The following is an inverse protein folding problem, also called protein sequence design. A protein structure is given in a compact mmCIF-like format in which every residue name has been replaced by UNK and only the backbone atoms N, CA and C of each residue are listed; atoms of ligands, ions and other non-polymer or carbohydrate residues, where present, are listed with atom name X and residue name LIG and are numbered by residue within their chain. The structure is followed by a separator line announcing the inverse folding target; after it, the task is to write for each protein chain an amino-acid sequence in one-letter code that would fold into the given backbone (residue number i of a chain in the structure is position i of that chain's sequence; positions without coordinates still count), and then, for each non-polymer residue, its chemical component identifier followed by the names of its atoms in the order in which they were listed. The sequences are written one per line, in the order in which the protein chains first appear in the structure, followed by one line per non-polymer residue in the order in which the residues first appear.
data_IF_950404441239
#
_entry.id   IF_950404441239
#
_cell.length_a   1.000
_cell.length_b   1.000
_cell.length_c   1.000
_cell.angle_alpha   90.00
_cell.angle_beta   90.00
_cell.angle_gamma   90.00
#
_symmetry.space_group_name_H-M   'P 1'
#
loop_
_entity.id
_entity.type
_entity.pdbx_description
1 polymer ?
#
# COMPACT_ATOMS: atom_id res chain seq x y z
N UNK A 1 -57.08 48.07 -4.87
CA UNK A 1 -57.32 46.60 -4.36
C UNK A 1 -56.13 45.30 -5.44
N UNK A 2 -54.94 44.90 -4.82
CA UNK A 2 -54.10 43.80 -5.15
C UNK A 2 -54.38 42.59 -5.05
N UNK A 3 -54.50 41.66 -5.51
CA UNK A 3 -55.02 40.32 -5.45
C UNK A 3 -53.71 39.39 -4.47
N UNK A 4 -53.88 38.96 -3.11
CA UNK A 4 -52.96 38.14 -2.48
C UNK A 4 -52.20 37.08 -3.34
N UNK A 5 -51.20 36.75 -3.89
CA UNK A 5 -50.88 35.47 -4.60
C UNK A 5 -50.86 34.43 -3.15
N UNK A 6 -51.72 33.60 -3.51
CA UNK A 6 -51.79 32.27 -2.60
C UNK A 6 -50.03 31.67 -2.97
N UNK A 7 -49.33 31.34 -2.00
CA UNK A 7 -47.96 30.96 -1.50
C UNK A 7 -48.56 29.33 -1.56
N UNK A 8 -48.22 28.44 -2.60
CA UNK A 8 -48.18 26.60 -2.60
C UNK A 8 -46.73 26.54 -1.64
N UNK A 9 -47.15 25.83 -0.86
CA UNK A 9 -46.43 25.05 0.56
C UNK A 9 -46.45 23.73 -0.01
N UNK A 10 -44.93 23.21 0.14
CA UNK A 10 -44.64 22.43 0.19
C UNK A 10 -45.23 21.21 0.82
N UNK A 11 -45.57 20.29 0.04
CA UNK A 11 -46.17 18.77 0.66
C UNK A 11 -45.17 17.84 1.46
N UNK A 12 -45.51 17.37 2.16
CA UNK A 12 -45.07 15.94 2.78
C UNK A 12 -44.42 14.55 1.88
N UNK A 13 -45.58 14.57 0.74
CA UNK A 13 -44.92 13.59 -0.52
C UNK A 13 -44.06 14.11 -1.23
N UNK A 14 -43.84 15.83 -1.76
CA UNK A 14 -42.75 15.88 -2.39
C UNK A 14 -41.53 16.07 -1.73
N UNK A 15 -41.49 16.31 -0.10
CA UNK A 15 -40.22 15.90 0.51
C UNK A 15 -39.71 14.56 0.32
N UNK A 16 -40.61 13.82 0.88
CA UNK A 16 -40.47 11.88 0.87
C UNK A 16 -39.87 11.33 -0.42
N UNK A 17 -40.19 12.04 -1.72
CA UNK A 17 -39.79 11.50 -2.86
C UNK A 17 -38.53 12.12 -3.28
N UNK A 18 -38.38 12.72 -3.25
CA UNK A 18 -36.67 13.38 -2.85
C UNK A 18 -35.84 13.12 -1.75
N UNK A 19 -35.84 12.58 -0.77
CA UNK A 19 -34.86 11.95 -0.11
C UNK A 19 -35.15 10.68 -0.54
N UNK A 20 -36.09 9.75 -1.09
CA UNK A 20 -35.87 8.74 -1.52
C UNK A 20 -35.21 8.31 -2.47
N UNK A 21 -35.25 9.56 -3.19
CA UNK A 21 -34.08 9.51 -4.50
C UNK A 21 -32.96 9.57 -4.23
N UNK A 22 -32.51 10.40 -3.15
CA UNK A 22 -30.99 10.92 -2.83
C UNK A 22 -30.72 9.90 -1.94
N UNK A 23 -31.26 8.76 -1.51
CA UNK A 23 -30.93 7.76 -0.53
C UNK A 23 -30.24 6.80 -1.61
N UNK A 24 -31.05 6.81 -2.22
CA UNK A 24 -30.80 6.04 -3.98
C UNK A 24 -29.59 5.82 -4.96
N UNK A 25 -29.41 7.44 -4.81
CA UNK A 25 -28.34 7.28 -5.47
C UNK A 25 -26.79 8.17 -4.59
N UNK A 26 -26.92 7.80 -3.31
CA UNK A 26 -25.80 7.71 -2.50
C UNK A 26 -25.53 6.60 -2.25
N UNK A 27 -26.62 5.45 -2.25
CA UNK A 27 -25.87 4.43 -1.68
C UNK A 27 -25.31 3.87 -3.22
N UNK A 28 -25.58 4.03 -4.34
CA UNK A 28 -24.65 3.39 -5.44
C UNK A 28 -23.09 3.87 -5.15
N UNK A 29 -23.30 5.37 -5.00
CA UNK A 29 -21.88 6.16 -5.27
C UNK A 29 -21.21 5.42 -3.67
N UNK A 30 -21.58 5.08 -2.99
CA UNK A 30 -20.77 4.59 -1.17
C UNK A 30 -20.38 3.28 -1.66
N UNK A 31 -21.12 2.11 -2.39
CA UNK A 31 -20.45 0.86 -2.98
C UNK A 31 -19.12 1.52 -4.28
N UNK A 32 -19.50 2.02 -5.12
CA UNK A 32 -18.56 2.54 -6.01
C UNK A 32 -17.00 2.91 -5.01
N UNK A 33 -17.62 3.52 -4.09
CA UNK A 33 -16.04 4.67 -3.57
C UNK A 33 -14.99 3.33 -2.81
N UNK A 34 -15.82 2.30 -2.51
CA UNK A 34 -15.02 1.53 -1.64
C UNK A 34 -14.29 0.68 -2.30
N UNK A 35 -14.91 -0.02 -3.76
CA UNK A 35 -14.16 -0.76 -4.87
C UNK A 35 -12.95 0.07 -4.96
N UNK A 36 -13.09 1.53 -5.17
CA UNK A 36 -12.14 2.63 -6.20
C UNK A 36 -10.93 2.84 -5.27
N UNK A 37 -11.17 2.93 -3.58
CA UNK A 37 -10.38 2.91 -2.45
C UNK A 37 -9.31 1.57 -2.32
N UNK A 38 -9.95 0.72 -2.59
CA UNK A 38 -9.12 -0.31 -2.65
C UNK A 38 -8.12 -0.80 -3.67
N UNK A 39 -8.69 -0.94 -5.16
CA UNK A 39 -8.22 -0.83 -6.16
C UNK A 39 -6.23 0.52 -5.90
N UNK A 40 -6.82 1.80 -5.44
CA UNK A 40 -6.34 2.30 -4.96
C UNK A 40 -5.37 2.41 -4.22
N UNK A 41 -5.49 1.53 -3.00
CA UNK A 41 -4.43 0.92 -1.81
C UNK A 41 -3.53 -0.03 -3.23
N UNK A 42 -3.60 -1.05 -3.91
CA UNK A 42 -3.22 -2.06 -4.65
C UNK A 42 -2.11 -0.89 -5.60
N UNK A 43 -2.75 -0.43 -5.88
CA UNK A 43 -1.90 0.08 -7.14
C UNK A 43 -1.01 1.12 -6.14
N UNK A 44 -0.98 1.65 -5.43
CA UNK A 44 0.07 2.48 -4.43
C UNK A 44 1.17 0.93 -3.83
N UNK A 45 0.96 0.19 -2.96
CA UNK A 45 1.58 -0.63 -2.44
C UNK A 45 2.54 -1.10 -3.64
N UNK A 46 1.72 -1.49 -5.12
CA UNK A 46 2.96 -1.91 -6.18
C UNK A 46 3.96 -0.78 -6.60
N UNK A 47 3.32 0.53 -6.43
CA UNK A 47 4.04 1.29 -6.98
C UNK A 47 5.54 1.36 -5.93
N UNK A 48 5.36 1.34 -4.59
CA UNK A 48 6.10 1.54 -4.32
C UNK A 48 6.97 0.31 -3.34
N UNK A 49 6.22 -0.74 -4.21
CA UNK A 49 7.45 -1.98 -4.23
C UNK A 49 8.96 -1.85 -5.29
N UNK A 50 7.64 -1.31 -6.08
CA UNK A 50 9.26 -1.03 -7.49
C UNK A 50 10.21 0.13 -7.02
N UNK A 51 9.74 0.99 -6.36
CA UNK A 51 10.41 2.21 -5.66
C UNK A 51 11.73 1.15 -4.93
N UNK A 52 11.25 0.88 -4.32
CA UNK A 52 11.98 0.59 -3.31
C UNK A 52 13.31 -0.90 -3.52
N UNK A 53 12.26 -1.59 -5.03
CA UNK A 53 13.23 -2.81 -6.02
C UNK A 53 14.50 -1.98 -6.56
N UNK A 54 13.95 -0.95 -6.82
CA UNK A 54 15.06 0.39 -8.00
C UNK A 54 15.87 0.53 -7.20
N UNK A 55 15.63 1.33 -6.01
CA UNK A 55 16.73 1.88 -4.98
C UNK A 55 17.30 0.81 -4.36
N UNK A 56 16.90 -0.24 -3.72
CA UNK A 56 17.68 -1.81 -3.09
C UNK A 56 18.77 -2.27 -4.39
N UNK A 57 18.22 -2.26 -5.68
CA UNK A 57 19.31 -2.21 -6.67
C UNK A 57 20.01 -1.40 -7.05
N UNK A 58 19.97 0.17 -6.64
CA UNK A 58 21.07 0.84 -6.89
C UNK A 58 22.26 1.25 -5.82
N UNK A 59 21.68 0.75 -4.58
CA UNK A 59 22.22 0.44 -3.55
C UNK A 59 22.99 -0.57 -3.64
N UNK A 60 22.91 -1.79 -4.03
CA UNK A 60 23.70 -3.11 -4.59
C UNK A 60 24.43 -2.57 -5.10
N UNK A 61 24.59 -2.17 -6.45
CA UNK A 61 25.41 -1.58 -7.31
C UNK A 61 26.47 -0.81 -7.06
N UNK A 62 26.17 -0.07 -5.56
CA UNK A 62 26.84 1.29 -5.21
C UNK A 62 27.56 0.37 -4.26
N UNK A 63 27.35 -0.29 -2.97
CA UNK A 63 27.96 -0.95 -1.95
C UNK A 63 28.74 -2.53 -2.45
N UNK A 64 27.98 -3.27 -3.15
CA UNK A 64 28.25 -4.84 -3.63
C UNK A 64 27.14 -5.91 -2.72
N UNK A 65 26.20 -5.20 -1.87
CA UNK A 65 25.89 -5.84 -1.06
C UNK A 65 24.51 -5.04 -0.87
N UNK A 66 22.80 -5.73 -0.74
CA UNK A 66 21.92 -5.20 -0.30
C UNK A 66 21.61 -4.13 1.05
N UNK A 67 20.88 -3.20 1.32
CA UNK A 67 20.68 -2.48 2.35
C UNK A 67 20.80 -3.71 3.62
N UNK A 68 21.50 -3.55 4.74
CA UNK A 68 21.13 -4.85 5.93
C UNK A 68 20.35 -4.37 6.51
N UNK A 69 19.32 -5.62 7.13
CA UNK A 69 18.41 -5.99 7.63
C UNK A 69 19.00 -6.87 8.93
N UNK A 70 18.55 -6.13 10.07
CA UNK A 70 19.36 -6.43 11.38
C UNK A 70 19.39 -8.50 11.22
N UNK A 71 21.03 -8.30 12.20
CA UNK A 71 21.23 -9.63 12.84
C UNK A 71 20.12 -10.99 13.11
N UNK A 72 19.69 -11.28 12.04
CA UNK A 72 19.21 -12.99 11.70
C UNK A 72 18.03 -12.94 10.39
N UNK A 73 18.51 -12.53 9.31
CA UNK A 73 17.34 -12.99 8.47
C UNK A 73 17.06 -14.62 7.99
N UNK A 74 16.87 -15.18 9.15
CA UNK A 74 15.96 -16.75 8.97
C UNK A 74 14.73 -16.35 8.70
N UNK A 75 14.31 -15.45 9.69
CA UNK A 75 12.84 -15.39 9.14
C UNK A 75 12.04 -14.27 9.12
N UNK A 76 13.12 -13.58 8.14
CA UNK A 76 12.48 -12.14 8.01
C UNK A 76 10.51 -11.94 7.42
N UNK A 77 10.01 -12.68 7.58
CA UNK A 77 8.32 -12.77 7.31
C UNK A 77 7.44 -11.84 8.15
N UNK A 78 8.38 -10.75 9.04
CA UNK A 78 7.43 -9.54 9.28
C UNK A 78 8.60 -8.80 10.44
N UNK A 79 9.65 -8.04 9.90
CA UNK A 79 10.75 -7.45 10.89
C UNK A 79 9.74 -6.94 11.36
N UNK A 80 10.31 -6.54 12.76
CA UNK A 80 9.86 -6.26 13.85
C UNK A 80 10.42 -4.66 13.16
N UNK A 81 8.87 -3.72 13.14
CA UNK A 81 9.22 -2.65 12.42
C UNK A 81 10.59 -1.50 12.55
N UNK A 82 10.98 -2.14 13.81
CA UNK A 82 12.67 -1.60 13.97
C UNK A 82 13.30 -1.64 12.72
N UNK A 83 13.49 -2.88 12.04
CA UNK A 83 14.45 -3.57 11.26
C UNK A 83 14.39 -2.89 9.85
N UNK A 84 13.15 -2.89 9.31
CA UNK A 84 12.38 -2.03 8.32
C UNK A 84 12.81 -0.53 8.26
N UNK A 85 12.81 0.49 9.41
CA UNK A 85 12.91 1.37 9.42
C UNK A 85 14.52 1.82 9.50
N UNK A 86 15.44 0.77 9.47
CA UNK A 86 16.97 1.02 9.50
C UNK A 86 17.23 1.03 8.21
N UNK A 87 16.42 -0.09 6.98
CA UNK A 87 16.80 -0.07 5.61
C UNK A 87 15.91 1.12 4.77
N UNK A 88 14.93 1.60 5.38
CA UNK A 88 14.36 3.10 4.66
C UNK A 88 15.19 4.19 5.15
N UNK A 89 15.86 4.38 6.11
CA UNK A 89 16.63 5.51 7.02
C UNK A 89 17.67 5.13 5.83
N UNK A 90 18.76 4.19 5.59
CA UNK A 90 19.68 4.62 5.23
C UNK A 90 19.42 4.28 3.44
N UNK A 91 18.41 3.88 3.15
CA UNK A 91 17.76 4.31 1.48
C UNK A 91 17.51 5.89 1.18
N UNK A 92 17.10 6.37 1.65
CA UNK A 92 16.82 7.92 2.29
C UNK A 92 17.70 8.52 2.36
N UNK A 93 18.47 8.47 3.43
CA UNK A 93 19.76 9.07 4.04
C UNK A 93 20.97 9.10 3.12
N UNK A 94 21.34 7.77 1.99
CA UNK A 94 22.19 8.21 1.22
C UNK A 94 21.48 8.28 0.16
N UNK A 95 20.42 9.00 -0.20
CA UNK A 95 19.75 9.13 -1.75
C UNK A 95 19.23 8.05 -2.38
N UNK A 96 18.75 6.87 -2.46
CA UNK A 96 18.82 5.91 -3.34
C UNK A 96 17.28 6.16 -3.03
N UNK A 97 16.75 6.71 -2.31
CA UNK A 97 15.02 6.86 -2.15
C UNK A 97 14.66 8.48 -1.92
N UNK A 98 13.37 8.72 -2.63
CA UNK A 98 13.73 10.28 -2.47
C UNK A 98 12.67 10.48 -1.88
N UNK A 99 11.71 9.48 -0.89
CA UNK A 99 10.74 9.81 -0.09
C UNK A 99 10.55 8.58 0.49
N UNK A 100 10.27 8.93 2.12
CA UNK A 100 10.11 7.62 2.71
C UNK A 100 8.89 6.32 2.54
N UNK A 101 9.59 5.28 2.53
CA UNK A 101 7.94 4.23 2.15
C UNK A 101 8.23 3.19 3.31
N UNK A 102 7.75 3.78 4.51
CA UNK A 102 8.02 3.16 5.76
C UNK A 102 6.39 2.06 6.11
N UNK A 103 5.09 1.96 5.76
CA UNK A 103 4.22 1.27 5.66
C UNK A 103 3.39 0.74 4.38
N UNK A 104 2.75 -0.32 4.22
CA UNK A 104 2.38 -0.28 3.46
C UNK A 104 1.08 0.23 3.59
N UNK A 105 -0.41 0.72 2.34
CA UNK A 105 -1.67 0.91 2.55
C UNK A 105 -2.55 0.61 3.73
N UNK A 106 -2.01 -1.34 3.74
CA UNK A 106 -2.87 -1.17 5.07
C UNK A 106 -2.38 -1.37 6.52
N UNK A 107 -1.16 -0.39 6.79
CA UNK A 107 -0.22 -0.30 7.75
C UNK A 107 0.63 -1.06 8.27
N UNK A 108 0.81 -2.12 7.29
CA UNK A 108 2.18 -3.17 7.64
C UNK A 108 2.88 -2.38 6.92
N UNK A 109 4.44 -3.18 7.75
CA UNK A 109 5.44 -2.47 7.17
C UNK A 109 6.28 -3.57 6.15
N UNK A 110 6.87 -3.15 4.83
CA UNK A 110 6.93 -4.33 3.98
C UNK A 110 8.10 -4.84 4.60
N UNK A 111 8.01 -6.37 3.87
CA UNK A 111 9.05 -7.22 3.85
C UNK A 111 9.99 -7.44 2.79
N UNK A 112 11.57 -7.51 3.43
CA UNK A 112 12.54 -8.09 2.63
C UNK A 112 13.43 -9.47 3.30
N UNK A 113 13.52 -10.55 2.13
CA UNK A 113 14.00 -11.20 2.39
C UNK A 113 15.81 -11.15 1.64
N UNK A 114 16.58 -10.83 2.69
CA UNK A 114 18.26 -11.34 1.73
C UNK A 114 18.28 -12.44 1.62
N UNK A 115 18.26 -13.02 0.48
CA UNK A 115 19.06 -13.98 0.69
C UNK A 115 20.91 -14.07 -0.34
N UNK A 116 20.92 -13.24 -0.80
CA UNK A 116 22.62 -12.98 -1.66
C UNK A 116 23.62 -13.83 -0.65
N UNK A 117 23.94 -14.77 -1.24
CA UNK A 117 25.27 -15.52 -1.09
C UNK A 117 25.14 -16.42 0.28
N UNK A 118 24.66 -16.26 1.12
CA UNK A 118 25.13 -16.98 2.45
C UNK A 118 24.46 -18.12 2.97
N UNK A 119 22.91 -17.80 2.48
CA UNK A 119 22.29 -19.10 2.70
C UNK A 119 21.03 -20.37 2.21
N UNK A 120 22.21 -20.27 0.64
CA UNK A 120 21.78 -21.07 -0.03
C UNK A 120 20.71 -20.45 -1.28
N UNK A 121 21.46 -20.33 -2.84
CA UNK A 121 21.12 -20.29 -3.37
C UNK A 121 19.53 -19.59 -3.90
N UNK A 122 18.79 -18.71 -2.73
CA UNK A 122 17.96 -18.26 -3.72
C UNK A 122 17.68 -17.02 -2.88
N UNK A 123 16.79 -16.32 -4.53
CA UNK A 123 16.84 -14.98 -4.63
C UNK A 123 16.49 -13.94 -3.69
N UNK A 124 16.50 -12.69 -3.27
CA UNK A 124 16.36 -11.56 -2.81
C UNK A 124 14.64 -11.37 -3.30
N UNK A 125 14.10 -11.02 -2.30
CA UNK A 125 13.03 -10.20 -2.81
C UNK A 125 12.51 -9.12 -1.87
N UNK A 126 11.59 -8.37 -2.08
CA UNK A 126 11.04 -7.35 -1.39
C UNK A 126 9.18 -7.45 -1.49
N UNK A 127 8.14 -7.73 -0.62
CA UNK A 127 6.76 -7.94 -0.47
C UNK A 127 6.41 -7.53 0.68
N UNK A 128 4.73 -7.67 -0.03
CA UNK A 128 4.03 -7.11 1.49
C UNK A 128 2.86 -8.21 1.47
N UNK A 129 2.50 -8.01 3.42
CA UNK A 129 1.55 -8.86 3.87
C UNK A 129 0.08 -8.48 3.14
N UNK A 130 0.00 -7.43 2.11
CA UNK A 130 -1.58 -7.25 1.85
C UNK A 130 -2.64 -6.51 2.98
N UNK A 131 -3.32 -7.03 2.42
CA UNK A 131 -4.91 -6.99 3.61
C UNK A 131 -4.98 -7.53 4.67
N UNK A 132 -5.20 -9.04 4.74
CA UNK A 132 -4.70 -10.28 5.18
C UNK A 132 -3.72 -9.91 6.21
N UNK A 133 -2.65 -9.71 6.17
CA UNK A 133 -1.73 -9.05 6.90
C UNK A 133 -1.11 -10.53 7.52
N UNK A 134 -1.11 -11.41 6.21
CA UNK A 134 -0.79 -12.82 6.29
C UNK A 134 -0.05 -13.25 5.10
N UNK A 135 1.64 -13.66 5.10
CA UNK A 135 2.33 -13.85 4.10
C UNK A 135 2.32 -15.10 3.31
N UNK A 136 2.11 -15.17 1.97
CA UNK A 136 2.04 -16.53 1.10
C UNK A 136 0.81 -17.21 0.96
N UNK A 137 -0.16 -16.06 1.15
CA UNK A 137 -1.43 -16.57 1.29
C UNK A 137 -2.60 -16.07 0.32
N UNK A 138 -1.89 -15.44 -0.42
CA UNK A 138 -2.19 -14.79 -2.57
C UNK A 138 -2.81 -13.83 -2.58
N UNK A 139 -3.15 -13.00 -1.75
CA UNK A 139 -3.90 -11.71 -1.82
C UNK A 139 -1.98 -10.84 -1.53
N UNK A 140 -0.85 -11.25 -1.34
CA UNK A 140 0.08 -10.87 -1.56
C UNK A 140 0.51 -10.11 -3.08
N UNK A 141 0.70 -9.05 -2.79
CA UNK A 141 1.74 -8.39 -4.18
C UNK A 141 2.85 -8.44 -4.27
N UNK A 142 3.00 -9.93 -4.80
CA UNK A 142 4.18 -10.34 -5.12
C UNK A 142 6.05 -10.22 -4.13
N UNK A 143 5.94 -11.13 -4.18
CA UNK A 143 7.85 -11.16 -4.04
C UNK A 143 8.47 -10.78 -4.79
N UNK A 144 8.97 -9.23 -5.33
CA UNK A 144 9.44 -8.95 -6.24
C UNK A 144 10.69 -8.86 -6.36
N UNK A 145 11.32 -9.95 -7.32
CA UNK A 145 12.71 -10.31 -7.58
C UNK A 145 13.90 -9.30 -7.39
N UNK A 146 14.44 -9.09 -6.30
CA UNK A 146 15.43 -8.06 -6.54
C UNK A 146 16.55 -8.27 -7.28
N UNK A 147 17.61 -9.44 -6.80
CA UNK A 147 18.36 -10.21 -7.48
C UNK A 147 17.96 -11.22 -7.27
N UNK A 148 18.59 -12.15 -8.85
CA UNK A 148 18.55 -13.80 -8.67
C UNK A 148 19.57 -14.42 -7.68
N UNK A 149 19.34 -15.31 -7.11
CA UNK A 149 20.28 -15.72 -6.36
C UNK A 149 22.18 -15.81 -7.37
N UNK A 150 22.54 -15.70 -6.10
CA UNK A 150 23.89 -16.68 -6.22
C UNK A 150 23.80 -18.07 -6.59
#
# INVERSE_FOLDING_TARGET
MMPARHQKGFTLIELLVVISLISLLASMVLASLSSARDKARYARAKSDIYQLRTAMLVYKDDRGELPPIGDNCSACFNPPGAEWKLVIDDLVNNGYLSGRIDTDPWGNYYGYDDNDCNAGSSASYVFTAGADKINWTGDEYGPVLITPGC
#
